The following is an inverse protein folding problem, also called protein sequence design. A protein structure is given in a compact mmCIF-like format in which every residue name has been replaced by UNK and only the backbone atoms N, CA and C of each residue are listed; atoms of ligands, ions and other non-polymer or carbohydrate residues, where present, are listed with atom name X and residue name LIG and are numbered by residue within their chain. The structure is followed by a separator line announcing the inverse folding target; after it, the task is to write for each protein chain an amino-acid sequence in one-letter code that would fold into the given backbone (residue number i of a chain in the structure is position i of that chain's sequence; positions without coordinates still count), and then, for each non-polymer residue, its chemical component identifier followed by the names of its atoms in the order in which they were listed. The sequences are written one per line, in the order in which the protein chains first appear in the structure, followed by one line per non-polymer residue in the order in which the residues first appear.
data_IF_309944008540
#
_entry.id   IF_309944008540
#
_cell.length_a   1.000
_cell.length_b   1.000
_cell.length_c   1.000
_cell.angle_alpha   90.00
_cell.angle_beta   90.00
_cell.angle_gamma   90.00
#
_symmetry.space_group_name_H-M   'P 1'
#
loop_
_entity.id
_entity.type
_entity.pdbx_description
1 polymer ?
#
# COMPACT_ATOMS: atom_id res chain seq x y z
N UNK A 1 -13.50 -4.85 21.29
CA UNK A 1 -12.70 -5.11 19.81
C UNK A 1 -10.79 -5.69 20.34
N UNK A 2 -10.60 -6.46 19.05
CA UNK A 2 -9.24 -6.96 19.50
C UNK A 2 -8.18 -6.01 18.74
N UNK A 3 -6.92 -5.54 19.38
CA UNK A 3 -6.08 -5.06 18.27
C UNK A 3 -5.99 -5.57 17.60
N UNK A 4 -5.96 -6.64 16.69
CA UNK A 4 -5.46 -7.46 15.80
C UNK A 4 -6.34 -7.19 14.89
N UNK A 5 -8.34 -7.11 15.10
CA UNK A 5 -9.13 -6.87 13.87
C UNK A 5 -8.67 -5.18 13.67
N UNK A 6 -8.52 -4.09 14.44
CA UNK A 6 -8.15 -2.83 13.82
C UNK A 6 -7.13 -2.54 13.24
N UNK A 7 -5.94 -3.28 13.33
CA UNK A 7 -4.90 -3.41 12.41
C UNK A 7 -5.46 -4.36 10.53
N UNK A 8 -5.92 -5.18 10.98
CA UNK A 8 -6.59 -5.81 9.47
C UNK A 8 -7.70 -4.87 8.66
N UNK A 9 -8.42 -4.24 9.84
CA UNK A 9 -8.92 -3.59 9.15
C UNK A 9 -9.60 -2.03 8.57
N UNK A 10 -7.79 -1.69 9.20
CA UNK A 10 -7.35 -0.13 9.17
C UNK A 10 -7.13 -0.11 7.55
N UNK A 11 -8.38 1.27 6.69
CA UNK A 11 -8.01 1.98 6.13
C UNK A 11 -6.71 2.85 6.00
N UNK A 12 -6.46 3.39 6.80
CA UNK A 12 -4.92 4.19 6.36
C UNK A 12 -3.86 3.37 6.22
N UNK A 13 -3.82 2.33 6.59
CA UNK A 13 -2.71 1.09 6.77
C UNK A 13 -2.65 0.67 5.13
N UNK A 14 -3.94 0.30 4.72
CA UNK A 14 -4.24 -0.03 3.14
C UNK A 14 -3.95 1.00 2.11
N UNK A 15 -4.24 2.22 2.38
CA UNK A 15 -4.13 3.31 1.68
C UNK A 15 -3.11 4.34 1.56
N UNK A 16 -2.80 4.04 2.69
CA UNK A 16 -1.70 5.32 3.03
C UNK A 16 -0.37 4.61 2.96
N UNK A 17 -0.23 3.60 3.77
CA UNK A 17 1.04 2.63 4.26
C UNK A 17 1.67 2.09 3.08
N UNK A 18 2.91 2.00 2.90
CA UNK A 18 3.38 0.96 1.67
C UNK A 18 3.99 -0.19 2.40
N UNK A 19 3.46 -0.81 3.86
CA UNK A 19 3.32 -1.93 3.92
C UNK A 19 1.93 -2.57 4.37
N UNK A 20 1.82 -3.80 4.50
CA UNK A 20 0.83 -4.77 4.90
C UNK A 20 0.33 -4.92 6.31
N UNK A 21 -0.88 -4.63 6.38
CA UNK A 21 -1.60 -4.45 7.62
C UNK A 21 -0.81 -5.82 9.05
N UNK A 22 -0.65 -6.78 8.30
CA UNK A 22 0.17 -7.78 8.89
C UNK A 22 1.30 -7.24 9.64
N UNK A 23 2.05 -6.77 8.74
CA UNK A 23 3.41 -6.40 9.17
C UNK A 23 3.49 -5.27 10.01
N UNK A 24 2.46 -4.06 9.65
CA UNK A 24 2.29 -3.16 10.73
C UNK A 24 1.96 -3.34 12.00
N UNK A 25 1.32 -4.41 11.91
CA UNK A 25 0.85 -5.16 13.43
C UNK A 25 1.57 -5.62 13.59
N UNK A 26 3.17 -6.36 13.42
CA UNK A 26 4.21 -6.95 13.96
C UNK A 26 5.17 -6.32 14.44
N UNK A 27 5.39 -4.84 13.83
CA UNK A 27 5.84 -3.52 14.27
C UNK A 27 5.38 -3.01 15.39
N UNK A 28 4.08 -2.32 15.06
CA UNK A 28 3.70 -1.36 15.31
C UNK A 28 2.57 -2.08 16.79
N UNK A 29 2.36 -3.14 16.81
CA UNK A 29 1.20 -4.12 17.61
C UNK A 29 1.33 -3.65 19.01
N UNK A 30 2.79 -4.12 19.28
CA UNK A 30 2.71 -3.42 20.75
C UNK A 30 2.94 -1.85 21.23
N UNK A 31 2.66 -1.02 20.40
CA UNK A 31 1.71 0.32 20.99
C UNK A 31 0.70 0.48 21.08
N UNK A 32 -0.18 -0.69 20.91
CA UNK A 32 -1.63 -0.62 21.09
C UNK A 32 -1.96 -1.88 22.03
N UNK A 33 -3.10 -1.24 23.03
CA UNK A 33 -3.78 -2.60 24.28
C UNK A 33 -5.34 -2.15 24.15
N UNK A 34 -5.67 -3.15 25.27
CA UNK A 34 -7.11 -3.25 24.97
C UNK A 34 -7.53 -2.02 26.01
N UNK A 35 -7.73 -1.04 26.16
CA UNK A 35 -8.27 -0.52 27.41
C UNK A 35 -9.31 -1.00 27.95
N UNK A 36 -9.38 -0.03 29.56
CA UNK A 36 -10.76 -0.85 30.28
C UNK A 36 -12.11 -1.02 30.21
N UNK A 37 -12.46 0.02 29.01
CA UNK A 37 -13.42 0.04 28.46
C UNK A 37 -13.62 -0.65 27.18
N UNK A 38 -12.76 -1.44 27.08
CA UNK A 38 -12.83 -2.45 25.79
C UNK A 38 -12.39 -2.08 24.58
N UNK A 39 -12.15 -0.79 24.32
CA UNK A 39 -11.27 0.24 23.23
C UNK A 39 -10.12 -0.11 22.77
N UNK A 40 -9.34 0.03 21.73
CA UNK A 40 -8.37 -0.13 21.76
C UNK A 40 -7.51 1.21 21.86
N UNK A 41 -6.92 1.34 22.30
CA UNK A 41 -5.80 3.05 22.99
C UNK A 41 -4.53 2.63 22.26
N UNK A 42 -3.95 3.78 21.90
CA UNK A 42 -2.63 3.75 21.21
C UNK A 42 -1.49 4.46 22.21
N UNK A 43 -0.39 3.98 21.87
CA UNK A 43 0.67 4.59 23.28
C UNK A 43 1.85 5.38 22.38
N UNK A 44 2.65 6.13 22.50
CA UNK A 44 3.28 6.64 21.86
C UNK A 44 4.97 5.75 21.81
N UNK A 45 4.83 4.89 22.78
CA UNK A 45 6.04 4.23 22.91
C UNK A 45 5.44 2.30 22.81
N UNK A 46 6.16 1.19 22.71
CA UNK A 46 5.74 0.23 22.46
C UNK A 46 5.74 -0.75 24.16
N UNK A 47 5.20 -1.48 24.60
CA UNK A 47 4.52 -1.81 25.76
C UNK A 47 6.30 -2.51 26.45
N UNK A 48 6.35 -1.90 27.72
CA UNK A 48 7.90 -2.55 28.61
C UNK A 48 8.70 -0.93 28.35
N UNK A 49 8.36 -0.20 27.68
CA UNK A 49 9.53 1.08 27.81
C UNK A 49 8.68 2.16 28.79
N UNK A 50 9.56 2.46 29.61
CA UNK A 50 9.41 3.79 30.86
C UNK A 50 8.95 5.06 29.77
N UNK A 51 7.99 5.17 31.04
CA UNK A 51 7.56 6.59 30.85
C UNK A 51 6.53 6.88 28.85
N UNK A 52 6.14 5.50 28.64
CA UNK A 52 4.73 5.35 27.91
C UNK A 52 3.56 5.96 27.98
N UNK A 53 3.17 6.59 27.30
CA UNK A 53 1.66 7.58 27.31
C UNK A 53 1.00 7.39 26.03
N UNK A 54 -0.77 7.20 27.04
CA UNK A 54 -1.69 7.38 25.88
C UNK A 54 -1.37 8.84 24.63
N UNK A 55 -1.68 8.07 23.61
CA UNK A 55 -1.96 9.44 22.77
C UNK A 55 -3.59 9.45 23.05
N UNK A 56 -3.72 10.75 23.24
CA UNK A 56 -4.97 11.61 23.55
C UNK A 56 -5.02 12.18 22.44
N UNK A 57 -6.11 12.71 22.17
CA UNK A 57 -6.85 14.38 21.87
C UNK A 57 -6.85 15.76 22.00
N UNK A 58 -6.87 16.75 21.18
CA UNK A 58 -6.90 18.17 22.18
C UNK A 58 -7.76 17.98 23.71
N UNK A 59 -8.96 17.52 24.11
CA UNK A 59 -9.50 17.11 24.83
C UNK A 59 -9.30 15.81 25.64
N UNK A 60 -7.99 15.23 25.70
CA UNK A 60 -7.92 14.45 26.64
C UNK A 60 -8.25 13.44 26.23
N UNK A 61 -9.06 13.01 25.16
CA UNK A 61 -9.54 11.40 25.31
C UNK A 61 -8.63 10.60 24.27
N UNK A 62 -8.67 9.64 24.37
CA UNK A 62 -7.61 8.38 24.16
C UNK A 62 -8.05 8.76 21.96
N UNK A 63 -6.85 8.55 21.74
CA UNK A 63 -7.09 8.76 20.23
C UNK A 63 -7.17 7.25 19.71
N UNK A 64 -8.30 7.65 18.35
CA UNK A 64 -9.03 6.25 17.66
C UNK A 64 -7.46 5.81 16.89
N UNK A 65 -8.15 4.86 17.16
CA UNK A 65 -6.99 3.36 15.97
C UNK A 65 -6.17 4.08 14.79
N UNK A 66 -6.81 4.90 13.85
CA UNK A 66 -6.48 5.46 12.94
C UNK A 66 -5.43 6.16 12.50
N UNK A 67 -5.68 7.05 13.76
CA UNK A 67 -5.34 9.01 14.08
C UNK A 67 -3.67 8.08 15.20
N UNK A 68 -4.30 7.56 15.75
CA UNK A 68 -3.42 6.77 16.45
C UNK A 68 -1.69 5.90 15.90
N UNK A 69 -2.07 5.36 14.84
CA UNK A 69 -1.40 4.35 14.02
C UNK A 69 -0.84 5.02 13.26
N UNK A 70 -1.59 6.37 12.38
CA UNK A 70 -0.77 7.56 11.46
C UNK A 70 0.03 8.09 12.52
N UNK A 71 -0.05 8.58 13.60
CA UNK A 71 1.05 9.07 14.67
C UNK A 71 2.37 8.61 14.92
N UNK A 72 1.87 7.22 15.18
CA UNK A 72 2.87 6.44 15.28
C UNK A 72 4.16 6.34 13.82
N UNK A 73 3.71 5.80 13.22
CA UNK A 73 4.05 5.61 11.81
C UNK A 73 4.84 6.83 11.55
N UNK A 74 4.02 8.39 11.72
CA UNK A 74 5.04 9.16 10.87
C UNK A 74 5.82 9.72 12.36
N UNK A 75 6.08 9.52 13.62
CA UNK A 75 6.99 9.19 14.40
C UNK A 75 7.97 8.29 13.99
N UNK A 76 8.28 7.45 13.16
CA UNK A 76 9.27 6.93 12.57
C UNK A 76 9.81 7.07 12.03
N UNK A 77 11.23 6.80 12.38
CA UNK A 77 12.31 7.24 11.60
C UNK A 77 12.72 7.15 10.19
N UNK A 78 11.93 6.06 9.31
CA UNK A 78 11.80 5.75 7.90
C UNK A 78 10.36 6.17 7.87
N UNK A 79 9.61 6.54 8.30
CA UNK A 79 8.33 7.16 8.11
C UNK A 79 8.05 7.86 6.57
N UNK A 80 8.38 8.93 5.95
CA UNK A 80 8.85 9.11 4.59
C UNK A 80 9.15 8.05 3.87
N UNK A 81 9.45 6.67 4.51
CA UNK A 81 9.87 5.61 2.92
C UNK A 81 8.41 4.77 3.30
N UNK A 82 7.86 4.79 4.17
CA UNK A 82 6.89 3.51 4.90
C UNK A 82 6.04 4.42 4.33
N UNK A 83 5.35 6.16 4.67
CA UNK A 83 4.11 6.67 3.88
C UNK A 83 4.26 6.43 2.09
N UNK A 84 2.99 5.92 1.74
CA UNK A 84 2.75 6.76 0.15
C UNK A 84 3.30 8.13 0.30
N UNK A 85 3.85 8.67 -0.71
CA UNK A 85 3.94 10.67 -0.76
C UNK A 85 2.90 10.30 -1.79
N UNK A 86 2.07 11.16 -1.11
CA UNK A 86 0.96 12.00 -2.15
C UNK A 86 1.47 13.36 -3.74
N UNK A 87 2.43 12.16 -4.04
CA UNK A 87 3.21 13.21 -5.12
C UNK A 87 1.92 13.00 -5.94
N UNK A 88 1.35 13.94 -6.50
CA UNK A 88 0.24 13.92 -7.69
C UNK A 88 0.43 12.91 -8.47
N UNK A 89 -1.04 12.46 -8.89
CA UNK A 89 -1.32 11.69 -10.00
C UNK A 89 -0.66 11.82 -10.86
N UNK A 90 0.61 12.03 -11.43
CA UNK A 90 1.97 12.27 -12.48
C UNK A 90 1.15 13.61 -13.33
N UNK A 91 1.23 14.40 -13.18
CA UNK A 91 1.05 15.37 -13.88
C UNK A 91 1.19 14.95 -15.80
N UNK A 92 0.26 14.55 -16.09
CA UNK A 92 0.71 14.32 -17.78
C UNK A 92 1.10 13.06 -17.83
N UNK A 93 1.15 11.74 -18.08
CA UNK A 93 1.10 10.73 -18.13
C UNK A 93 0.67 10.91 -19.91
N UNK A 94 0.89 11.75 -20.89
CA UNK A 94 0.38 12.00 -22.41
C UNK A 94 1.20 10.88 -23.14
N UNK A 95 1.50 10.09 -22.68
CA UNK A 95 2.27 9.32 -23.46
C UNK A 95 1.55 9.47 -25.39
N UNK A 96 2.56 10.28 -25.92
CA UNK A 96 2.71 10.43 -27.67
C UNK A 96 2.94 9.06 -28.21
N UNK A 97 2.33 8.29 -28.63
CA UNK A 97 2.79 7.48 -29.12
C UNK A 97 3.76 7.51 -30.72
N UNK A 98 5.19 8.25 -30.28
CA UNK A 98 5.70 9.01 -31.48
C UNK A 98 6.63 7.48 -32.36
N UNK A 99 6.31 6.54 -31.69
CA UNK A 99 7.04 5.21 -32.70
C UNK A 99 5.76 4.24 -33.27
N UNK A 100 5.18 4.31 -34.52
CA UNK A 100 4.61 3.08 -34.47
C UNK A 100 5.64 2.01 -34.40
N UNK A 101 5.34 0.92 -33.68
CA UNK A 101 5.66 -0.27 -34.15
C UNK A 101 4.64 -0.60 -34.75
N UNK A 102 4.48 -1.06 -35.82
CA UNK A 102 3.79 -1.56 -36.83
C UNK A 102 4.05 -3.03 -36.57
N UNK A 103 3.14 -3.04 -35.65
CA UNK A 103 2.89 -4.66 -35.48
C UNK A 103 2.46 -5.76 -36.59
N UNK A 104 3.13 -6.25 -36.93
CA UNK A 104 2.42 -7.08 -37.97
C UNK A 104 1.73 -8.12 -37.75
N UNK A 105 0.29 -7.52 -38.41
CA UNK A 105 -1.10 -8.46 -37.96
C UNK A 105 -1.00 -10.00 -38.19
N UNK A 106 -0.82 -10.74 -37.02
CA UNK A 106 -1.46 -11.96 -37.40
C UNK A 106 -1.21 -12.81 -37.93
N UNK A 107 -1.29 -12.88 -39.32
CA UNK A 107 -1.96 -13.91 -40.80
C UNK A 107 -2.12 -15.54 -39.63
N UNK A 108 -3.58 -15.71 -40.52
CA UNK A 108 -3.72 -16.66 -39.85
C UNK A 108 -3.09 -17.88 -40.72
N UNK A 109 -3.31 -19.34 -39.93
CA UNK A 109 -2.42 -19.99 -40.45
C UNK A 109 -2.27 -20.85 -41.77
N UNK A 110 -3.45 -20.82 -42.83
CA UNK A 110 -3.79 -20.70 -44.04
C UNK A 110 -3.31 -19.54 -44.78
N UNK A 111 -3.28 -18.47 -44.44
CA UNK A 111 -2.51 -17.30 -45.24
C UNK A 111 -0.85 -17.59 -45.38
N UNK A 112 -0.10 -18.26 -44.20
CA UNK A 112 1.35 -18.68 -43.94
C UNK A 112 1.73 -19.81 -45.34
N UNK A 113 0.67 -20.49 -45.68
CA UNK A 113 0.95 -21.89 -46.05
C UNK A 113 0.59 -21.34 -47.66
N UNK A 114 -0.15 -20.52 -47.78
CA UNK A 114 -0.29 -20.32 -49.38
C UNK A 114 0.53 -19.37 -50.22
N UNK A 115 1.34 -18.59 -49.01
CA UNK A 115 2.60 -18.06 -49.17
C UNK A 115 4.11 -18.76 -49.28
N UNK A 116 4.23 -19.70 -48.75
CA UNK A 116 4.97 -21.07 -49.14
C UNK A 116 5.15 -21.72 -50.19
N UNK A 117 4.06 -22.27 -50.93
CA UNK A 117 3.83 -23.01 -52.27
C UNK A 117 4.05 -22.62 -53.57
N UNK A 118 3.93 -20.99 -53.60
CA UNK A 118 4.41 -20.52 -54.72
C UNK A 118 5.62 -20.16 -54.87
N UNK A 119 6.71 -20.49 -54.25
CA UNK A 119 8.04 -20.41 -54.86
C UNK A 119 8.95 -21.76 -54.92
N UNK A 120 8.07 -23.31 -55.26
CA UNK A 120 8.75 -24.22 -55.23
C UNK A 120 8.11 -25.02 -56.63
N UNK A 121 7.12 -24.50 -57.30
CA UNK A 121 6.78 -25.19 -58.28
C UNK A 121 7.25 -24.48 -59.82
N UNK A 122 8.60 -25.07 -60.08
CA UNK A 122 8.79 -25.24 -61.74
C UNK A 122 9.75 -23.91 -62.62
N UNK A 123 10.69 -24.75 -62.81
CA UNK A 123 11.70 -24.06 -63.99
C UNK A 123 11.01 -24.45 -64.77
#
# INVERSE_FOLDING_TARGET
MTVGASFSGSAFLRDKVLMTPAKARVIYGSHFEVGEDGSVVGFDKPAGQKERAVLVDGEGKPLPFESAIERILRADPEADALLRSEAKQGAGSNSKPTHKVNQPKSKSTMDKLTSGLGKIGLK
#
